data_IF_257999667043
#
_entry.id   IF_257999667043
#
_cell.length_a   1.000
_cell.length_b   1.000
_cell.length_c   1.000
_cell.angle_alpha   90.00
_cell.angle_beta   90.00
_cell.angle_gamma   90.00
#
_symmetry.space_group_name_H-M   'P 1'
#
loop_
_entity.id
_entity.type
_entity.pdbx_description
1 polymer ?
#
# COMPACT_ATOMS: atom_id res chain seq x y z
N UNK A 1 10.45 40.57 -21.84
CA UNK A 1 11.65 39.23 -21.99
C UNK A 1 11.53 39.01 -20.78
N UNK A 2 11.21 37.72 -20.33
CA UNK A 2 10.82 36.52 -19.23
C UNK A 2 12.23 36.17 -18.66
N UNK A 3 12.45 36.28 -17.66
CA UNK A 3 13.91 36.24 -16.80
C UNK A 3 14.33 34.70 -17.03
N UNK A 4 15.64 34.68 -17.44
CA UNK A 4 16.17 33.19 -17.64
C UNK A 4 16.44 32.73 -16.59
N UNK A 5 16.62 33.31 -15.00
CA UNK A 5 16.57 32.41 -14.15
C UNK A 5 15.27 32.03 -13.41
N UNK A 6 14.18 32.47 -13.52
CA UNK A 6 12.79 32.23 -13.50
C UNK A 6 12.18 31.23 -14.06
N UNK A 7 12.65 31.14 -15.61
CA UNK A 7 12.23 29.85 -16.33
C UNK A 7 13.10 28.89 -15.82
N UNK A 8 14.44 28.87 -15.53
CA UNK A 8 15.04 27.65 -15.20
C UNK A 8 14.49 27.30 -13.48
N UNK A 9 14.26 28.02 -13.06
CA UNK A 9 13.43 28.21 -11.35
C UNK A 9 12.13 27.01 -11.69
N UNK A 10 11.59 27.38 -12.51
CA UNK A 10 10.57 26.57 -12.87
C UNK A 10 10.56 25.28 -13.47
N UNK A 11 11.59 25.09 -14.29
CA UNK A 11 12.17 23.69 -14.75
C UNK A 11 12.69 23.07 -13.76
N UNK A 12 13.34 23.57 -12.51
CA UNK A 12 14.40 22.74 -11.42
C UNK A 12 13.08 22.37 -10.38
N UNK A 13 11.72 23.23 -10.14
CA UNK A 13 10.69 22.53 -9.37
C UNK A 13 9.70 22.01 -10.10
N UNK A 14 9.40 21.72 -11.35
CA UNK A 14 8.80 20.85 -12.20
C UNK A 14 9.62 19.08 -12.47
N UNK A 15 10.59 19.26 -12.43
CA UNK A 15 11.71 17.54 -12.43
C UNK A 15 11.68 17.09 -10.83
N UNK A 16 11.52 18.36 -10.03
CA UNK A 16 11.59 17.87 -8.48
C UNK A 16 9.85 17.44 -7.64
N UNK A 17 9.45 18.08 -8.83
CA UNK A 17 7.45 16.99 -8.36
C UNK A 17 7.73 15.76 -8.86
N UNK A 18 8.08 15.66 -10.11
CA UNK A 18 8.10 14.38 -11.34
C UNK A 18 9.25 13.39 -10.35
N UNK A 19 10.24 13.49 -9.73
CA UNK A 19 10.96 12.78 -9.18
C UNK A 19 10.81 12.52 -7.67
N UNK A 20 9.70 13.01 -7.00
CA UNK A 20 9.01 12.69 -5.66
C UNK A 20 7.81 12.37 -5.73
N UNK A 21 7.00 12.11 -6.65
CA UNK A 21 6.00 11.37 -6.82
C UNK A 21 6.21 10.02 -7.96
N UNK A 22 5.77 8.94 -7.14
CA UNK A 22 6.22 7.64 -7.77
C UNK A 22 5.37 7.95 -9.34
N UNK A 23 5.58 7.54 -10.32
CA UNK A 23 4.98 7.23 -11.45
C UNK A 23 3.43 7.08 -11.27
N UNK A 24 2.31 8.07 -11.25
CA UNK A 24 1.04 7.83 -10.45
C UNK A 24 0.55 6.44 -11.62
N UNK A 25 0.58 5.43 -10.67
CA UNK A 25 -0.56 4.54 -10.44
C UNK A 25 -2.01 5.10 -11.28
N UNK A 26 -3.16 4.72 -11.79
CA UNK A 26 -4.39 5.44 -12.27
C UNK A 26 -4.97 5.13 -10.92
N UNK A 27 -5.10 5.96 -10.16
CA UNK A 27 -6.32 6.00 -9.07
C UNK A 27 -5.86 6.93 -8.12
N UNK A 28 -6.56 8.07 -7.98
CA UNK A 28 -6.30 9.28 -7.47
C UNK A 28 -5.75 9.55 -5.86
N UNK A 29 -5.13 10.10 -6.03
CA UNK A 29 -4.75 10.54 -4.21
C UNK A 29 -3.15 10.41 -4.11
N UNK A 30 -2.03 11.40 -3.79
CA UNK A 30 -0.87 11.44 -3.47
C UNK A 30 -0.52 11.57 -2.29
N UNK A 31 0.16 11.36 -1.25
CA UNK A 31 0.69 11.79 -0.10
C UNK A 31 1.64 10.50 0.43
N UNK A 32 2.67 11.06 0.83
CA UNK A 32 3.49 10.20 1.15
C UNK A 32 3.40 9.93 2.78
N UNK A 33 4.29 8.79 3.08
CA UNK A 33 4.87 8.14 4.75
C UNK A 33 3.02 7.54 5.51
N UNK A 34 2.80 6.72 5.19
CA UNK A 34 1.50 6.36 6.00
C UNK A 34 1.58 6.65 7.18
N UNK A 35 0.07 7.06 7.48
CA UNK A 35 -0.56 6.89 9.24
C UNK A 35 -2.08 6.60 8.83
N UNK A 36 -2.13 5.79 7.41
CA UNK A 36 -3.49 5.65 7.40
C UNK A 36 -3.89 4.15 7.42
N UNK A 37 -4.75 3.64 8.19
CA UNK A 37 -5.28 2.17 7.65
C UNK A 37 -5.95 1.93 6.16
N UNK A 38 -5.41 0.87 5.55
CA UNK A 38 -5.88 0.49 4.24
C UNK A 38 -7.50 -0.11 4.58
N UNK A 39 -8.29 0.21 3.38
CA UNK A 39 -9.26 -0.09 3.67
C UNK A 39 -9.69 -0.71 2.37
N UNK A 40 -10.25 -2.45 2.51
CA UNK A 40 -10.01 -2.85 1.03
C UNK A 40 -11.20 -3.73 1.22
N UNK A 41 -11.86 -4.22 0.09
CA UNK A 41 -13.25 -4.90 -0.04
C UNK A 41 -13.06 -6.72 0.11
N UNK A 42 -11.63 -6.89 -0.59
CA UNK A 42 -11.63 -8.30 -0.17
C UNK A 42 -9.95 -8.79 0.09
N UNK A 43 -9.67 -10.27 0.22
CA UNK A 43 -8.46 -10.85 0.65
C UNK A 43 -7.39 -10.53 -0.05
N UNK A 44 -8.16 -10.62 -1.81
CA UNK A 44 -7.25 -10.24 -2.81
C UNK A 44 -6.47 -9.27 -3.40
N UNK A 45 -7.14 -8.28 -2.41
CA UNK A 45 -6.49 -7.14 -2.95
C UNK A 45 -5.75 -6.37 -1.41
N UNK A 46 -6.14 -7.22 -0.43
CA UNK A 46 -5.13 -7.36 0.73
C UNK A 46 -3.81 -7.80 -0.04
N UNK A 47 -3.57 -9.30 -0.67
CA UNK A 47 -2.28 -9.25 -1.49
C UNK A 47 -1.46 -8.94 -2.56
N UNK A 48 -2.51 -7.84 -2.91
CA UNK A 48 -1.88 -7.06 -4.04
C UNK A 48 -1.32 -5.77 -3.07
N UNK A 49 -1.38 -5.60 -2.20
CA UNK A 49 -0.29 -4.72 -1.20
C UNK A 49 1.07 -5.14 -1.23
N UNK A 50 1.90 -4.54 -2.02
CA UNK A 50 3.34 -5.07 -1.80
C UNK A 50 3.79 -5.11 -0.24
N UNK A 51 4.86 -5.96 -0.31
CA UNK A 51 5.75 -5.86 0.87
C UNK A 51 6.35 -4.31 1.41
N UNK A 52 6.52 -4.00 0.22
CA UNK A 52 7.43 -2.48 0.79
C UNK A 52 6.07 -1.52 1.14
N UNK A 53 4.86 -1.40 0.67
CA UNK A 53 3.47 -1.18 0.62
C UNK A 53 2.99 -1.01 2.42
N UNK A 54 2.89 -2.30 2.59
CA UNK A 54 2.60 -2.94 4.03
C UNK A 54 3.43 -2.42 5.02
N UNK A 55 4.75 -2.67 4.56
CA UNK A 55 5.37 -2.10 5.50
C UNK A 55 5.76 -0.34 6.12
N UNK A 56 4.95 0.07 5.04
CA UNK A 56 4.36 1.77 5.31
C UNK A 56 3.11 1.65 6.12
N UNK A 57 2.26 0.65 5.73
CA UNK A 57 0.76 0.83 6.09
C UNK A 57 0.67 0.39 7.40
N UNK A 58 1.45 -0.82 7.61
CA UNK A 58 1.37 -1.03 8.73
C UNK A 58 0.00 -1.92 9.49
N UNK A 59 -1.13 -1.78 8.90
CA UNK A 59 -2.49 -2.08 9.20
C UNK A 59 -3.53 -1.79 8.13
N UNK A 60 -4.24 -3.18 8.35
CA UNK A 60 -5.52 -3.17 7.21
C UNK A 60 -7.27 -3.19 7.71
N UNK A 61 -8.18 -2.95 6.83
CA UNK A 61 -9.07 -3.45 7.54
C UNK A 61 -9.96 -3.82 5.96
N UNK A 62 -10.51 -5.34 5.80
CA UNK A 62 -10.78 -5.91 4.81
C UNK A 62 -12.12 -6.39 5.08
N UNK A 63 -13.22 -5.77 4.26
CA UNK A 63 -14.46 -6.00 4.59
C UNK A 63 -15.32 -7.47 4.36
N UNK A 64 -14.22 -8.01 3.59
CA UNK A 64 -14.70 -9.47 3.31
C UNK A 64 -13.55 -10.56 2.90
N UNK A 65 -14.02 -11.76 2.69
CA UNK A 65 -12.98 -12.57 1.94
C UNK A 65 -13.03 -12.51 0.57
N UNK A 66 -14.16 -13.38 0.04
CA UNK A 66 -14.23 -13.36 -1.72
C UNK A 66 -15.08 -12.00 -1.99
N UNK A 67 -15.85 -11.49 -1.83
CA UNK A 67 -17.06 -10.43 -1.74
C UNK A 67 -16.97 -9.16 -0.38
N UNK A 68 -17.20 -8.11 -0.63
CA UNK A 68 -16.92 -7.65 0.19
C UNK A 68 -18.71 -7.48 1.36
N UNK A 69 -18.45 -7.75 2.97
CA UNK A 69 -19.30 -8.19 3.82
C UNK A 69 -19.81 -9.50 3.62
N UNK A 70 -18.87 -10.49 3.37
CA UNK A 70 -19.45 -12.10 3.20
C UNK A 70 -19.19 -12.76 4.43
N UNK A 71 -19.17 -11.72 5.81
CA UNK A 71 -18.82 -11.94 7.01
C UNK A 71 -17.12 -12.54 7.24
N UNK A 72 -16.62 -12.95 6.05
CA UNK A 72 -15.15 -13.37 6.72
C UNK A 72 -14.18 -11.94 6.56
N UNK A 73 -14.41 -10.75 6.53
CA UNK A 73 -13.43 -9.67 6.56
C UNK A 73 -12.54 -9.66 8.42
N UNK A 74 -11.56 -8.65 8.47
CA UNK A 74 -11.44 -8.14 10.00
C UNK A 74 -10.74 -7.20 9.61
N UNK A 75 -9.51 -7.14 10.93
CA UNK A 75 -8.30 -6.52 10.91
C UNK A 75 -7.42 -7.06 10.61
N UNK A 76 -6.43 -6.47 9.99
CA UNK A 76 -4.87 -7.15 9.44
C UNK A 76 -3.80 -6.13 9.99
N UNK A 77 -3.09 -6.61 10.54
CA UNK A 77 -1.92 -6.31 11.27
C UNK A 77 -0.81 -6.53 10.56
N UNK A 78 0.55 -6.00 9.54
CA UNK A 78 1.57 -6.22 8.61
C UNK A 78 2.58 -6.79 9.85
N UNK A 79 3.15 -7.77 9.77
CA UNK A 79 4.58 -8.53 10.32
C UNK A 79 5.38 -8.65 9.33
N UNK A 80 6.25 -7.79 9.17
CA UNK A 80 7.28 -7.70 8.58
C UNK A 80 8.49 -8.86 8.47
N UNK A 81 8.14 -9.58 9.85
CA UNK A 81 9.23 -10.55 10.18
C UNK A 81 8.29 -12.13 10.01
N UNK A 82 7.37 -12.53 9.51
CA UNK A 82 6.58 -13.51 10.02
C UNK A 82 6.88 -14.06 8.36
N UNK A 83 6.97 -15.89 8.85
CA UNK A 83 6.87 -15.82 7.74
C UNK A 83 6.20 -17.54 7.73
N UNK A 84 4.73 -17.52 8.20
CA UNK A 84 3.99 -18.74 8.02
C UNK A 84 3.21 -18.90 6.81
N UNK A 85 3.04 -20.02 6.60
CA UNK A 85 2.33 -20.57 5.15
C UNK A 85 0.86 -19.48 5.48
N UNK A 86 0.53 -18.83 4.15
CA UNK A 86 -0.67 -18.46 3.58
C UNK A 86 -1.98 -19.49 3.89
N UNK A 87 -2.73 -18.81 4.92
CA UNK A 87 -4.11 -19.86 4.85
C UNK A 87 -5.33 -19.07 4.57
N UNK A 88 -5.57 -17.99 3.58
CA UNK A 88 -6.42 -17.61 2.95
C UNK A 88 -6.86 -16.77 3.96
N UNK A 89 -7.14 -16.62 5.00
CA UNK A 89 -7.94 -15.84 5.63
C UNK A 89 -7.37 -15.02 7.00
N UNK A 90 -6.30 -15.86 7.74
CA UNK A 90 -6.06 -15.45 9.01
C UNK A 90 -4.42 -15.43 8.65
N UNK A 91 -3.76 -15.56 7.77
CA UNK A 91 -2.31 -15.71 7.48
C UNK A 91 -2.36 -15.03 6.09
N UNK A 92 -1.64 -13.52 5.74
CA UNK A 92 -1.71 -13.61 3.90
C UNK A 92 -1.08 -13.01 3.99
N UNK A 93 0.04 -14.13 3.09
CA UNK A 93 1.57 -13.51 1.99
C UNK A 93 0.75 -12.51 0.82
N UNK A 94 1.65 -11.31 0.81
CA UNK A 94 1.41 -10.15 -0.51
C UNK A 94 1.98 -11.31 -1.23
N UNK A 95 1.89 -10.85 -2.88
CA UNK A 95 1.57 -11.34 -4.25
C UNK A 95 3.17 -11.19 -4.37
N UNK A 96 4.03 -10.46 -3.55
CA UNK A 96 5.11 -10.31 -3.56
C UNK A 96 6.09 -10.96 -2.91
N UNK A 97 4.99 -11.79 -1.69
CA UNK A 97 5.99 -12.34 -0.80
C UNK A 97 7.51 -13.63 -1.02
N UNK A 98 8.49 -13.34 -0.75
CA UNK A 98 9.65 -14.25 -1.10
C UNK A 98 9.99 -14.94 0.12
N UNK A 99 11.00 -14.56 0.85
CA UNK A 99 11.36 -15.10 2.55
C UNK A 99 10.50 -14.06 3.89
N UNK A 100 10.14 -13.17 4.09
CA UNK A 100 9.20 -12.63 5.42
C UNK A 100 8.56 -11.55 4.77
N UNK A 101 7.56 -11.14 5.47
CA UNK A 101 6.67 -10.39 5.56
C UNK A 101 4.83 -11.06 5.48
N UNK A 102 4.25 -10.52 6.21
CA UNK A 102 3.06 -11.28 6.29
C UNK A 102 1.72 -10.50 7.01
N UNK A 103 0.75 -10.55 6.75
CA UNK A 103 -0.52 -10.05 7.47
C UNK A 103 -1.07 -11.28 7.84
N UNK A 104 -1.24 -10.72 9.44
CA UNK A 104 -2.31 -11.50 9.96
C UNK A 104 -3.48 -10.90 10.87
N UNK A 105 -4.69 -11.62 10.88
CA UNK A 105 -5.45 -11.33 11.28
C UNK A 105 -5.54 -11.03 12.61
N UNK A 106 -6.27 -9.86 12.68
CA UNK A 106 -6.22 -9.55 14.61
C UNK A 106 -7.78 -9.80 15.39
N UNK A 107 -8.39 -9.92 14.76
CA UNK A 107 -9.89 -9.78 14.95
C UNK A 107 -10.95 -9.95 14.18
#
# INVERSE_FOLDING_TARGET
>A
MMNASIANNYRIAHLAYNRFIPAAVASGGGGGTSLGTLVLDTVAQLRAVTSANAGLALYAVVKGNTAPFDGAGGDYVWDATGTDADDGLSIIRPNDFTTAGIWRKHV
#
